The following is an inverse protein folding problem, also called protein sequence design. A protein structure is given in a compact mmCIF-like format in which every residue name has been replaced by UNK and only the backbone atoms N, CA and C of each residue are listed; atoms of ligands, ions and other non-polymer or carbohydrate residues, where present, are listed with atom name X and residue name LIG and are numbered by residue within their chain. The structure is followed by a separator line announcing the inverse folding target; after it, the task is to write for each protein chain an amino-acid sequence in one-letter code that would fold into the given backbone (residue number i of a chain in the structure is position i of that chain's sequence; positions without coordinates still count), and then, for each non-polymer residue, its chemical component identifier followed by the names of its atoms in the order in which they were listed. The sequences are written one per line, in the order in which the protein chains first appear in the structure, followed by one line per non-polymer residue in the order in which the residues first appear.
data_IF_642824009376
#
_entry.id   IF_642824009376
#
_cell.length_a   1.000
_cell.length_b   1.000
_cell.length_c   1.000
_cell.angle_alpha   90.00
_cell.angle_beta   90.00
_cell.angle_gamma   90.00
#
_symmetry.space_group_name_H-M   'P 1'
#
loop_
_entity.id
_entity.type
_entity.pdbx_description
1 polymer ?
#
# COMPACT_ATOMS: atom_id res chain seq x y z
N UNK A 1 12.05 15.43 22.79
CA UNK A 1 12.27 14.57 23.74
C UNK A 1 13.39 15.04 24.87
N UNK A 2 14.63 14.81 24.11
CA UNK A 2 16.15 15.29 24.69
C UNK A 2 16.09 16.72 24.38
N UNK A 3 15.22 17.93 23.47
CA UNK A 3 15.41 18.93 23.46
C UNK A 3 14.76 19.64 24.34
N UNK A 4 13.30 19.01 25.00
CA UNK A 4 12.82 19.06 25.98
C UNK A 4 13.35 19.05 27.43
N UNK A 5 13.59 17.77 27.20
CA UNK A 5 14.16 17.74 29.24
C UNK A 5 15.80 18.06 29.42
N UNK A 6 16.41 18.79 27.95
CA UNK A 6 17.83 19.26 28.35
C UNK A 6 17.48 21.35 28.32
N UNK A 7 16.45 21.15 27.05
CA UNK A 7 16.49 22.46 26.99
C UNK A 7 15.68 23.64 27.87
N UNK A 8 14.58 22.43 28.21
CA UNK A 8 13.31 23.80 29.90
C UNK A 8 14.03 24.14 31.09
N UNK A 9 14.86 22.75 31.46
CA UNK A 9 15.44 23.00 32.46
C UNK A 9 16.56 24.72 32.71
N UNK A 10 17.31 24.58 31.38
CA UNK A 10 18.50 25.59 31.20
C UNK A 10 17.52 26.79 30.78
N UNK A 11 16.31 26.98 30.08
CA UNK A 11 15.74 27.77 30.07
C UNK A 11 14.22 28.76 31.62
N UNK A 12 14.54 27.03 32.51
CA UNK A 12 14.03 28.04 33.38
C UNK A 12 15.11 28.51 34.25
N UNK A 13 16.09 28.00 34.70
CA UNK A 13 17.39 28.76 34.58
C UNK A 13 18.09 30.36 34.92
N UNK A 14 16.93 30.41 33.25
CA UNK A 14 17.43 32.31 32.89
C UNK A 14 16.32 32.90 33.44
N UNK A 15 14.88 32.33 33.71
CA UNK A 15 14.41 33.11 34.24
C UNK A 15 13.64 33.01 35.49
N UNK A 16 14.32 31.82 36.13
CA UNK A 16 14.42 31.67 37.73
C UNK A 16 15.89 31.28 38.07
N UNK A 17 16.57 32.64 38.89
CA UNK A 17 17.85 32.65 39.47
C UNK A 17 17.85 31.61 40.17
N UNK A 18 17.19 31.53 41.20
CA UNK A 18 16.88 30.31 42.23
C UNK A 18 17.24 29.04 41.64
N UNK A 19 17.75 28.65 41.80
CA UNK A 19 17.76 27.17 41.11
C UNK A 19 16.91 26.13 42.37
N UNK A 20 16.51 26.05 43.46
CA UNK A 20 15.63 25.45 44.17
C UNK A 20 14.31 25.42 43.23
N UNK A 21 14.01 27.03 43.64
CA UNK A 21 12.49 27.41 42.85
C UNK A 21 12.39 26.56 40.85
N UNK A 22 13.55 26.41 40.35
CA UNK A 22 13.77 26.17 39.17
C UNK A 22 13.13 24.67 38.99
N UNK A 23 14.00 24.24 40.02
CA UNK A 23 13.68 22.56 39.75
C UNK A 23 12.16 21.98 40.21
N UNK A 24 11.72 22.99 41.47
CA UNK A 24 10.17 22.69 41.43
C UNK A 24 9.20 23.05 40.78
N UNK A 25 9.57 23.71 39.76
CA UNK A 25 8.83 24.63 38.38
C UNK A 25 8.89 23.53 37.43
N UNK A 26 9.69 22.98 37.61
CA UNK A 26 10.36 21.92 36.22
C UNK A 26 9.01 21.31 35.76
N UNK A 27 8.39 20.46 36.83
CA UNK A 27 7.21 19.53 36.39
C UNK A 27 5.87 20.41 36.04
N UNK A 28 6.24 21.47 36.66
CA UNK A 28 4.60 22.66 36.34
C UNK A 28 4.78 22.62 34.91
N UNK A 29 6.11 23.43 34.51
CA UNK A 29 6.11 23.93 33.02
C UNK A 29 6.30 22.35 32.17
N UNK A 30 6.74 21.56 32.39
CA UNK A 30 6.42 20.18 31.82
C UNK A 30 5.33 19.83 31.06
N UNK A 31 4.39 19.49 32.84
CA UNK A 31 2.91 19.52 32.14
C UNK A 31 1.98 20.44 31.86
N UNK A 32 2.68 21.69 32.00
CA UNK A 32 1.91 23.11 30.94
C UNK A 32 1.73 23.02 29.57
N UNK A 33 3.22 22.04 29.29
CA UNK A 33 3.67 21.93 27.84
C UNK A 33 3.24 20.97 27.32
N UNK A 34 2.85 19.46 27.95
CA UNK A 34 2.78 18.17 27.55
C UNK A 34 1.55 18.01 27.39
N UNK A 35 0.31 18.44 28.63
CA UNK A 35 -0.60 17.88 28.37
C UNK A 35 -1.39 18.68 27.48
N UNK A 36 -1.28 19.94 26.91
CA UNK A 36 -2.19 20.61 25.74
C UNK A 36 -2.19 19.24 24.42
N UNK A 37 -0.49 19.41 24.22
CA UNK A 37 0.08 18.54 23.24
C UNK A 37 -0.69 17.71 23.51
N UNK A 38 -0.52 16.32 24.38
CA UNK A 38 -1.45 15.59 24.44
C UNK A 38 -2.82 15.22 24.00
N UNK A 39 -3.16 16.33 24.43
CA UNK A 39 -4.76 16.65 24.54
C UNK A 39 -5.02 16.69 22.79
N UNK A 40 -4.35 17.64 22.07
CA UNK A 40 -4.72 17.74 21.08
C UNK A 40 -4.06 16.85 20.01
N UNK A 41 -2.72 15.95 19.84
CA UNK A 41 -2.60 15.41 19.20
C UNK A 41 -2.85 13.67 19.34
N UNK A 42 -3.22 13.18 20.88
CA UNK A 42 -3.54 11.81 21.34
C UNK A 42 -4.96 11.51 20.64
N UNK A 43 -6.02 12.55 20.44
CA UNK A 43 -7.62 11.84 20.17
C UNK A 43 -7.44 12.07 18.30
N UNK A 44 -6.40 12.82 17.92
CA UNK A 44 -6.66 12.94 16.18
C UNK A 44 -5.59 11.64 16.19
N UNK A 45 -4.71 10.94 17.06
CA UNK A 45 -3.86 9.82 16.75
C UNK A 45 -4.76 8.35 16.38
N UNK A 46 -5.54 8.78 17.37
CA UNK A 46 -6.17 7.44 18.07
C UNK A 46 -7.76 7.08 16.50
N UNK A 47 -7.96 8.75 16.63
CA UNK A 47 -9.10 8.97 15.06
C UNK A 47 -8.26 8.09 13.96
N UNK A 48 -7.02 8.78 13.80
CA UNK A 48 -6.43 8.00 12.51
C UNK A 48 -6.33 6.80 12.23
N UNK A 49 -5.59 6.35 13.53
CA UNK A 49 -5.89 4.80 13.60
C UNK A 49 -7.31 3.97 13.06
N UNK A 50 -8.07 4.64 14.22
CA UNK A 50 -9.43 3.69 13.91
C UNK A 50 -9.67 3.90 12.90
N UNK A 51 -10.07 4.83 11.62
CA UNK A 51 -10.02 5.27 10.19
C UNK A 51 -9.29 3.98 9.45
N UNK A 52 -8.19 4.17 10.03
CA UNK A 52 -6.99 2.73 9.41
C UNK A 52 -7.64 1.41 9.33
N UNK A 53 -7.76 1.09 10.49
CA UNK A 53 -8.62 -0.09 11.08
C UNK A 53 -9.75 -0.46 10.09
N UNK A 54 -10.61 0.63 10.15
CA UNK A 54 -12.06 0.91 9.23
C UNK A 54 -11.93 0.16 7.85
N UNK A 55 -10.66 0.94 7.59
CA UNK A 55 -10.00 1.03 6.02
C UNK A 55 -9.92 -0.47 5.95
N UNK A 56 -8.86 -0.94 6.71
CA UNK A 56 -8.35 -2.32 6.31
C UNK A 56 -9.23 -3.35 6.29
N UNK A 57 -9.74 -3.29 7.42
CA UNK A 57 -11.08 -4.02 7.50
C UNK A 57 -12.55 -4.16 6.33
N UNK A 58 -12.47 -2.61 5.51
CA UNK A 58 -13.30 -2.99 4.49
C UNK A 58 -12.82 -3.55 3.02
N UNK A 59 -11.18 -2.99 3.58
CA UNK A 59 -10.27 -3.67 2.11
C UNK A 59 -10.46 -4.95 2.31
N UNK A 60 -10.43 -5.97 3.48
CA UNK A 60 -10.19 -7.55 3.44
C UNK A 60 -11.75 -7.42 3.28
N UNK A 61 -12.65 -7.00 2.85
CA UNK A 61 -14.10 -7.58 2.49
C UNK A 61 -14.74 -6.98 1.19
N UNK A 62 -13.27 -6.70 0.16
CA UNK A 62 -13.09 -5.99 -0.93
C UNK A 62 -14.12 -5.28 -1.36
N UNK A 63 -14.39 -4.27 -0.39
CA UNK A 63 -15.09 -2.83 -0.21
C UNK A 63 -13.72 -1.94 -0.82
N UNK A 64 -13.25 -1.69 -1.75
CA UNK A 64 -12.43 -0.78 -2.35
C UNK A 64 -12.28 0.62 -2.06
N UNK A 65 -13.58 0.67 -2.48
CA UNK A 65 -13.80 2.25 -2.37
C UNK A 65 -13.84 3.12 -1.21
N UNK A 66 -14.93 2.22 -0.26
CA UNK A 66 -15.20 2.57 0.92
C UNK A 66 -13.90 2.74 1.59
N UNK A 67 -12.85 1.69 1.49
CA UNK A 67 -11.40 1.70 1.91
C UNK A 67 -10.70 3.11 2.08
N UNK A 68 -10.74 3.26 0.62
CA UNK A 68 -10.41 4.10 0.27
C UNK A 68 -10.59 5.74 0.74
N UNK A 69 -11.85 6.03 0.96
CA UNK A 69 -12.57 6.80 1.95
C UNK A 69 -11.75 7.36 3.56
N UNK A 70 -11.86 6.15 3.70
CA UNK A 70 -11.41 5.81 4.88
C UNK A 70 -9.79 6.17 5.11
N UNK A 71 -8.75 5.71 4.39
CA UNK A 71 -7.81 6.22 4.14
C UNK A 71 -7.34 7.47 4.22
N UNK A 72 -7.60 8.16 3.22
CA UNK A 72 -7.97 9.67 3.07
C UNK A 72 -8.50 10.54 3.88
N UNK A 73 -9.85 10.17 4.63
CA UNK A 73 -9.38 11.04 5.77
C UNK A 73 -8.95 10.27 7.36
N UNK A 74 -8.11 9.56 7.16
CA UNK A 74 -7.22 9.01 7.93
C UNK A 74 -5.47 10.09 7.74
N UNK A 75 -5.34 10.38 6.46
CA UNK A 75 -4.26 11.12 6.49
C UNK A 75 -3.66 12.10 6.96
N UNK A 76 -4.71 12.97 6.75
CA UNK A 76 -4.32 14.81 7.52
C UNK A 76 -4.43 14.49 8.71
N UNK A 77 -4.99 13.42 9.89
CA UNK A 77 -5.16 13.03 11.21
C UNK A 77 -3.88 12.31 11.90
N UNK A 78 -3.31 11.61 11.10
CA UNK A 78 -1.79 10.74 11.11
C UNK A 78 -0.33 11.79 11.47
N UNK A 79 -0.09 11.21 12.60
CA UNK A 79 1.47 12.31 12.67
C UNK A 79 2.61 12.37 11.89
N UNK A 80 2.45 10.47 11.11
CA UNK A 80 3.10 10.25 9.81
C UNK A 80 2.70 9.73 8.92
N UNK A 81 2.06 10.06 7.88
CA UNK A 81 1.91 10.03 6.56
C UNK A 81 2.28 8.46 5.70
N UNK A 82 2.85 8.15 6.29
CA UNK A 82 3.10 6.76 5.91
C UNK A 82 2.35 5.76 5.73
N UNK A 83 2.09 5.16 6.39
CA UNK A 83 0.43 4.29 6.46
C UNK A 83 -0.27 4.35 5.42
N UNK A 84 -1.17 5.44 5.70
CA UNK A 84 -2.56 6.22 4.59
C UNK A 84 -1.89 6.75 3.55
N UNK A 85 -0.99 7.05 3.15
CA UNK A 85 -0.27 7.04 1.85
C UNK A 85 -0.08 5.68 1.28
N UNK A 86 0.23 5.13 1.71
CA UNK A 86 0.33 3.77 1.40
C UNK A 86 -0.66 2.57 0.89
N UNK A 87 -1.54 2.71 1.53
CA UNK A 87 -3.11 2.30 1.86
C UNK A 87 -4.03 3.04 0.27
N UNK A 88 -3.73 4.28 0.69
CA UNK A 88 -4.21 4.61 -0.73
C UNK A 88 -3.83 4.21 -2.01
N UNK A 89 -2.47 4.31 -2.11
CA UNK A 89 -2.08 3.67 -2.84
C UNK A 89 -2.23 2.39 -3.54
N UNK A 90 -1.95 1.57 -2.65
CA UNK A 90 -2.71 0.02 -2.93
C UNK A 90 -4.40 0.27 -2.85
N UNK A 91 -5.33 0.83 -2.40
CA UNK A 91 -6.68 0.67 -2.35
C UNK A 91 -6.79 1.51 -3.90
N UNK A 92 -6.02 2.57 -4.99
CA UNK A 92 -6.24 3.11 -5.73
C UNK A 92 -5.96 1.82 -6.83
N UNK A 93 -4.50 0.94 -6.46
CA UNK A 93 -4.34 -0.14 -7.33
C UNK A 93 -5.40 -1.16 -7.92
N UNK A 94 -5.74 -1.39 -6.67
CA UNK A 94 -7.10 -2.58 -6.70
C UNK A 94 -8.41 -1.50 -6.85
N UNK A 95 -8.70 -0.12 -7.62
CA UNK A 95 -9.38 -0.01 -8.13
C UNK A 95 -9.15 0.43 -9.66
N UNK A 96 -8.25 -0.28 -10.23
CA UNK A 96 -7.43 0.09 -11.64
C UNK A 96 -6.97 1.67 -11.90
N UNK A 97 -6.30 2.56 -10.84
CA UNK A 97 -6.22 3.89 -11.18
C UNK A 97 -5.04 3.99 -10.58
N UNK A 98 -4.28 3.28 -11.37
CA UNK A 98 -2.68 3.13 -11.70
C UNK A 98 -1.62 3.83 -11.72
N UNK A 99 -2.03 5.28 -12.70
CA UNK A 99 -1.36 6.44 -12.74
C UNK A 99 -1.18 7.03 -11.14
N UNK A 100 -2.69 7.10 -10.10
CA UNK A 100 -2.86 7.62 -8.99
C UNK A 100 -2.13 6.82 -8.04
N UNK A 101 -2.16 5.34 -8.00
CA UNK A 101 -1.69 4.33 -7.42
C UNK A 101 0.19 4.93 -7.44
N UNK A 102 0.45 4.49 -8.59
CA UNK A 102 1.53 4.88 -8.97
C UNK A 102 2.68 6.28 -8.32
N UNK A 103 1.72 7.36 -8.62
CA UNK A 103 2.11 8.45 -7.74
C UNK A 103 2.41 8.37 -6.06
N UNK A 104 0.89 8.06 -5.51
CA UNK A 104 0.77 7.87 -4.13
C UNK A 104 2.13 7.13 -3.32
N UNK A 105 2.31 5.60 -4.11
CA UNK A 105 3.11 5.25 -3.88
C UNK A 105 4.40 5.22 -3.73
N UNK A 106 5.25 6.05 -4.88
CA UNK A 106 6.58 6.57 -5.38
C UNK A 106 6.46 7.76 -4.57
N UNK A 107 6.15 8.46 -4.02
CA UNK A 107 6.24 9.50 -3.34
C UNK A 107 6.98 9.71 -1.68
N UNK A 108 6.11 7.97 -1.48
CA UNK A 108 7.39 7.56 -0.24
C UNK A 108 8.74 7.25 -0.52
N UNK A 109 9.36 6.38 -2.02
CA UNK A 109 10.36 6.19 -1.95
C UNK A 109 11.50 7.51 -1.30
N UNK A 110 11.16 8.98 -1.79
CA UNK A 110 11.81 9.52 -1.14
C UNK A 110 12.18 9.85 0.29
N UNK A 111 11.31 8.95 0.79
CA UNK A 111 11.76 9.16 2.58
C UNK A 111 12.51 8.67 3.01
N UNK A 112 13.57 8.77 3.73
CA UNK A 112 14.39 8.46 4.56
C UNK A 112 14.29 7.68 5.65
N UNK A 113 12.64 7.66 6.50
CA UNK A 113 12.76 7.44 7.54
C UNK A 113 11.76 5.72 7.56
N UNK A 114 11.80 5.87 6.27
CA UNK A 114 11.59 3.96 5.83
C UNK A 114 12.25 2.78 6.35
N UNK A 115 11.55 1.68 7.51
CA UNK A 115 12.39 0.76 7.41
C UNK A 115 12.50 -0.12 6.41
N UNK A 116 13.37 -1.27 6.27
CA UNK A 116 13.91 -1.86 5.12
C UNK A 116 12.75 -3.12 4.92
N UNK A 117 12.44 -3.17 6.10
CA UNK A 117 10.93 -4.06 5.90
C UNK A 117 9.68 -3.45 4.80
N UNK A 118 9.79 -2.16 5.45
CA UNK A 118 8.32 -1.37 4.72
C UNK A 118 8.77 -1.07 3.24
N UNK A 119 10.56 -0.36 2.93
CA UNK A 119 10.90 -0.42 1.73
C UNK A 119 10.67 -1.55 0.42
N UNK A 120 10.77 -2.64 1.59
CA UNK A 120 10.58 -3.93 0.69
C UNK A 120 9.19 -4.28 0.15
N UNK A 121 8.03 -3.83 0.79
CA UNK A 121 6.77 -3.98 0.60
C UNK A 121 6.36 -3.11 -0.16
N UNK A 122 7.17 -1.38 -0.14
CA UNK A 122 7.06 -0.60 -1.32
C UNK A 122 7.31 -1.03 -2.09
N UNK A 123 8.54 -1.44 -2.24
CA UNK A 123 8.78 -1.98 -4.20
C UNK A 123 8.53 -3.14 -4.97
N UNK A 124 7.60 -4.23 -3.54
CA UNK A 124 6.99 -5.18 -4.37
C UNK A 124 5.63 -4.27 -5.06
N UNK A 125 4.77 -3.76 -4.29
CA UNK A 125 3.74 -2.73 -5.01
C UNK A 125 3.92 -2.14 -6.21
N UNK A 126 5.10 -1.61 -6.05
CA UNK A 126 5.19 -0.42 -7.22
C UNK A 126 5.83 -1.42 -8.45
N UNK A 127 6.42 -2.43 -7.70
CA UNK A 127 6.59 -3.75 -9.40
C UNK A 127 5.57 -3.78 -9.94
N UNK A 128 4.40 -4.28 -9.19
CA UNK A 128 2.94 -4.64 -9.64
C UNK A 128 2.17 -3.78 -10.22
N UNK A 129 2.10 -2.19 -9.83
CA UNK A 129 1.96 -1.20 -10.90
C UNK A 129 2.74 -1.10 -12.22
N UNK A 130 4.18 -0.99 -12.20
CA UNK A 130 4.81 -1.21 -13.53
C UNK A 130 4.36 -1.65 -14.33
N UNK A 131 3.97 -3.57 -13.60
CA UNK A 131 4.13 -4.65 -14.08
C UNK A 131 2.64 -3.87 -15.27
N UNK A 132 1.61 -3.71 -14.16
CA UNK A 132 -0.22 -3.69 -14.91
C UNK A 132 0.27 -2.17 -15.98
N UNK A 133 1.40 -1.22 -15.78
CA UNK A 133 1.41 -0.14 -16.80
C UNK A 133 1.99 -0.84 -18.15
N UNK A 134 2.38 -2.18 -17.82
CA UNK A 134 3.23 -2.41 -19.18
C UNK A 134 4.77 -1.82 -19.51
N UNK A 135 5.39 -1.18 -18.19
CA UNK A 135 6.62 -0.95 -17.73
C UNK A 135 8.00 -1.96 -17.49
N UNK A 136 7.86 -2.75 -18.33
CA UNK A 136 8.72 -4.43 -17.59
C UNK A 136 9.95 -3.68 -17.37
N UNK A 137 10.56 -3.35 -17.93
CA UNK A 137 11.89 -2.92 -17.68
C UNK A 137 12.41 -2.40 -16.35
N UNK A 138 11.44 -1.85 -15.33
CA UNK A 138 11.25 -1.36 -14.01
C UNK A 138 10.85 -2.54 -13.45
N UNK A 139 10.56 -3.20 -13.31
CA UNK A 139 9.45 -4.72 -12.86
C UNK A 139 11.13 -5.33 -12.06
N UNK A 140 12.17 -5.81 -12.80
CA UNK A 140 13.04 -6.35 -12.56
C UNK A 140 14.36 -6.16 -11.11
N UNK A 141 14.36 -5.12 -11.02
CA UNK A 141 14.76 -3.49 -10.28
C UNK A 141 14.01 -3.77 -8.92
N UNK A 142 12.91 -3.33 -9.19
CA UNK A 142 12.22 -3.23 -8.22
C UNK A 142 11.70 -4.65 -7.21
N UNK A 143 11.74 -5.65 -7.91
CA UNK A 143 11.95 -7.17 -7.73
C UNK A 143 12.36 -7.71 -6.66
N UNK A 144 14.24 -7.03 -7.45
CA UNK A 144 15.18 -7.38 -6.87
C UNK A 144 15.41 -6.81 -5.22
N UNK A 145 15.23 -5.16 -5.50
CA UNK A 145 14.86 -4.57 -4.01
C UNK A 145 14.21 -5.38 -2.99
N UNK A 146 12.96 -5.03 -3.51
CA UNK A 146 12.26 -6.02 -2.68
C UNK A 146 12.79 -7.19 -1.45
N UNK A 147 12.70 -8.46 -2.81
CA UNK A 147 13.65 -9.31 -2.01
C UNK A 147 14.64 -9.60 -1.67
N UNK A 148 15.47 -8.43 -1.76
CA UNK A 148 17.23 -8.38 -0.72
C UNK A 148 16.92 -7.75 0.62
N UNK A 149 15.53 -7.24 1.14
CA UNK A 149 15.31 -6.55 2.31
C UNK A 149 14.63 -7.49 3.31
N UNK A 150 13.98 -8.95 2.51
CA UNK A 150 13.07 -9.47 3.61
C UNK A 150 13.45 -10.90 3.27
N UNK A 151 12.84 -11.60 4.39
CA UNK A 151 12.59 -12.89 4.07
C UNK A 151 11.65 -14.05 4.01
N UNK A 152 10.11 -13.23 4.13
CA UNK A 152 9.27 -13.51 4.38
C UNK A 152 7.91 -12.99 2.89
N UNK A 153 6.97 -14.14 2.29
CA UNK A 153 6.52 -13.48 1.03
C UNK A 153 5.99 -11.96 1.04
N UNK A 154 6.10 -11.46 -0.06
CA UNK A 154 5.80 -10.64 -0.76
C UNK A 154 4.85 -10.60 -1.72
N UNK A 155 3.55 -10.70 -1.62
CA UNK A 155 2.72 -11.17 -2.69
C UNK A 155 2.52 -10.53 -4.09
N UNK A 156 2.40 -8.89 -3.70
CA UNK A 156 2.80 -8.06 -4.76
C UNK A 156 3.49 -8.38 -5.55
N UNK A 157 5.20 -8.94 -5.01
CA UNK A 157 5.88 -9.44 -5.92
C UNK A 157 5.55 -10.73 -6.75
N UNK A 158 5.26 -11.68 -5.90
CA UNK A 158 5.16 -12.93 -7.17
C UNK A 158 3.80 -12.49 -7.83
N UNK A 159 2.77 -11.32 -7.61
CA UNK A 159 1.60 -11.36 -8.61
C UNK A 159 2.18 -10.55 -9.82
N UNK A 160 3.15 -9.75 -9.51
CA UNK A 160 3.94 -8.83 -10.71
C UNK A 160 4.70 -9.82 -11.63
N UNK A 161 5.55 -10.71 -10.93
CA UNK A 161 6.30 -11.54 -11.76
C UNK A 161 5.37 -11.99 -12.76
N UNK A 162 4.30 -12.62 -12.39
CA UNK A 162 3.32 -13.65 -13.00
C UNK A 162 2.80 -12.38 -14.39
N UNK A 163 2.09 -11.37 -13.56
CA UNK A 163 1.57 -10.06 -14.79
C UNK A 163 2.94 -9.95 -15.53
N UNK A 164 4.26 -10.28 -15.62
CA UNK A 164 5.29 -9.84 -16.37
C UNK A 164 5.46 -11.38 -17.53
N UNK A 165 5.06 -12.46 -16.95
CA UNK A 165 5.44 -13.65 -17.32
C UNK A 165 4.14 -13.75 -18.59
N UNK A 166 2.74 -13.38 -17.97
CA UNK A 166 1.82 -13.11 -18.71
C UNK A 166 2.07 -12.49 -20.10
N UNK A 167 2.37 -11.05 -19.69
CA UNK A 167 2.89 -9.94 -20.66
C UNK A 167 3.40 -10.54 -21.80
N UNK A 168 4.52 -11.23 -21.68
CA UNK A 168 5.42 -11.47 -22.38
C UNK A 168 4.86 -12.80 -23.22
N UNK A 169 3.87 -13.25 -22.90
CA UNK A 169 3.68 -14.67 -23.16
C UNK A 169 4.31 -16.24 -22.92
N UNK A 170 4.62 -15.70 -21.61
CA UNK A 170 5.60 -16.79 -21.01
C UNK A 170 4.75 -17.72 -20.33
N UNK A 171 3.39 -18.23 -20.81
CA UNK A 171 2.28 -19.07 -20.42
C UNK A 171 2.69 -19.51 -18.59
N UNK A 172 3.56 -20.94 -19.62
CA UNK A 172 4.08 -21.92 -18.51
C UNK A 172 4.27 -21.26 -17.29
N UNK A 173 5.36 -20.54 -17.28
CA UNK A 173 5.89 -19.90 -16.15
C UNK A 173 5.10 -19.16 -15.47
N UNK A 174 4.09 -18.07 -15.91
CA UNK A 174 2.73 -17.34 -15.59
C UNK A 174 1.99 -18.42 -14.52
N UNK A 175 1.60 -19.44 -15.46
CA UNK A 175 1.09 -20.27 -14.45
C UNK A 175 1.71 -20.80 -12.98
N UNK A 176 3.11 -21.17 -13.29
CA UNK A 176 3.94 -21.91 -11.85
C UNK A 176 4.09 -20.75 -11.22
N UNK A 177 4.17 -18.92 -11.30
CA UNK A 177 3.97 -17.76 -10.29
C UNK A 177 2.38 -18.28 -9.78
N UNK A 178 1.60 -18.21 -10.63
CA UNK A 178 0.30 -17.89 -10.17
C UNK A 178 -0.16 -19.18 -9.04
N UNK A 179 0.35 -20.07 -9.08
CA UNK A 179 0.25 -21.41 -8.06
C UNK A 179 0.95 -20.74 -6.88
N UNK A 180 1.76 -20.02 -6.59
CA UNK A 180 2.54 -19.81 -5.76
C UNK A 180 1.13 -19.54 -4.23
N UNK A 181 2.07 -19.90 -3.36
CA UNK A 181 1.06 -20.08 -1.88
C UNK A 181 1.05 -18.78 -1.29
N UNK A 182 1.70 -17.91 -1.48
CA UNK A 182 1.75 -16.54 -1.54
C UNK A 182 1.09 -15.68 -2.07
N UNK A 183 0.38 -16.34 -3.04
CA UNK A 183 -0.64 -15.56 -3.58
C UNK A 183 -2.47 -16.24 -3.33
N UNK A 184 -2.53 -16.89 -2.08
CA UNK A 184 -3.68 -17.43 -1.61
C UNK A 184 -3.93 -16.50 -0.81
N UNK A 185 -3.80 -15.61 0.04
CA UNK A 185 -4.06 -13.95 0.65
C UNK A 185 -4.88 -12.88 0.20
N UNK A 186 -4.08 -13.10 -1.39
CA UNK A 186 -5.50 -12.09 -2.56
C UNK A 186 -6.62 -12.37 -1.86
N UNK A 187 -7.35 -10.66 -1.78
CA UNK A 187 -8.46 -10.61 -2.22
C UNK A 187 -9.11 -9.50 -2.96
N UNK A 188 -10.39 -9.28 -2.95
CA UNK A 188 -11.07 -8.41 -4.26
C UNK A 188 -10.59 -8.38 -5.09
N UNK A 189 -10.73 -7.29 -6.14
CA UNK A 189 -9.94 -7.31 -7.30
C UNK A 189 -8.47 -8.01 -7.83
N UNK A 190 -7.39 -8.43 -7.01
CA UNK A 190 -6.32 -8.35 -7.10
C UNK A 190 -6.58 -10.03 -6.77
N UNK A 191 -7.46 -10.84 -6.19
CA UNK A 191 -7.90 -12.32 -6.39
C UNK A 191 -8.28 -12.59 -8.12
N UNK A 192 -9.80 -11.58 -8.16
CA UNK A 192 -9.84 -11.59 -9.37
C UNK A 192 -8.82 -11.30 -10.55
N UNK A 193 -7.85 -10.40 -10.52
CA UNK A 193 -7.19 -10.66 -11.30
C UNK A 193 -5.93 -11.98 -11.62
N UNK A 194 -5.81 -12.32 -10.16
CA UNK A 194 -4.91 -13.55 -10.49
C UNK A 194 -5.69 -14.91 -10.61
N UNK A 195 -6.67 -14.79 -10.54
CA UNK A 195 -8.19 -16.03 -11.40
C UNK A 195 -8.41 -15.84 -12.70
N UNK A 196 -8.05 -14.49 -13.35
CA UNK A 196 -8.45 -14.17 -14.81
C UNK A 196 -7.00 -14.42 -15.59
N UNK A 197 -6.01 -14.25 -14.84
CA UNK A 197 -4.72 -14.83 -15.19
C UNK A 197 -4.34 -15.94 -15.56
N UNK A 198 -4.36 -16.79 -14.52
CA UNK A 198 -4.59 -18.56 -14.54
C UNK A 198 -5.72 -18.72 -15.51
N UNK A 199 -6.33 -18.47 -15.63
CA UNK A 199 -7.70 -19.05 -16.60
C UNK A 199 -7.11 -18.60 -17.84
N UNK A 200 -6.64 -17.78 -18.14
CA UNK A 200 -5.73 -17.20 -19.61
C UNK A 200 -4.57 -18.11 -19.75
N UNK A 201 -3.72 -18.35 -18.64
CA UNK A 201 -2.65 -18.90 -19.17
C UNK A 201 -3.29 -20.67 -20.05
N UNK A 202 -3.96 -21.13 -18.76
CA UNK A 202 -4.55 -22.19 -19.01
C UNK A 202 -5.32 -22.01 -20.60
N UNK A 203 -5.78 -21.50 -21.24
CA UNK A 203 -6.50 -21.34 -22.02
C UNK A 203 -5.21 -21.01 -22.94
N UNK A 204 -4.43 -20.35 -23.27
CA UNK A 204 -2.91 -20.27 -23.78
C UNK A 204 -2.61 -21.11 -24.06
N UNK A 205 -2.34 -22.46 -23.11
CA UNK A 205 -1.62 -23.46 -23.34
C UNK A 205 -2.07 -24.75 -23.67
N UNK A 206 -3.62 -24.51 -23.30
CA UNK A 206 -4.37 -26.28 -24.08
C UNK A 206 -5.56 -25.64 -25.38
N UNK A 207 -5.38 -24.01 -25.44
CA UNK A 207 -6.77 -23.99 -26.14
C UNK A 207 -8.21 -23.98 -25.71
N UNK A 208 -8.41 -24.63 -24.77
CA UNK A 208 -9.55 -25.01 -23.87
C UNK A 208 -10.14 -23.17 -23.24
N UNK A 209 -11.81 -22.69 -24.00
CA UNK A 209 -11.87 -21.83 -23.13
C UNK A 209 -12.40 -21.94 -22.23
N UNK A 210 -12.52 -21.35 -21.26
CA UNK A 210 -12.88 -21.24 -19.85
C UNK A 210 -13.53 -19.89 -19.55
N UNK A 211 -14.72 -19.79 -18.30
CA UNK A 211 -15.46 -18.63 -18.05
C UNK A 211 -14.42 -17.89 -17.42
N UNK A 212 -14.78 -16.73 -17.28
CA UNK A 212 -14.45 -15.35 -16.68
C UNK A 212 -15.25 -14.53 -15.58
N UNK A 213 -14.47 -14.65 -14.49
CA UNK A 213 -16.12 -13.68 -13.56
C UNK A 213 -15.21 -12.49 -13.75
N UNK A 214 -15.68 -11.54 -14.46
CA UNK A 214 -15.38 -10.25 -15.05
C UNK A 214 -15.92 -9.53 -13.41
N UNK A 215 -16.68 -9.71 -12.80
CA UNK A 215 -17.00 -8.87 -11.56
C UNK A 215 -16.11 -9.20 -10.54
N UNK A 216 -15.65 -10.60 -10.65
CA UNK A 216 -14.36 -10.17 -9.29
C UNK A 216 -13.33 -9.75 -10.02
N UNK A 217 -12.98 -10.06 -11.30
CA UNK A 217 -11.87 -8.62 -11.58
C UNK A 217 -11.81 -7.09 -11.58
N UNK A 218 -13.20 -6.94 -11.89
CA UNK A 218 -13.21 -5.09 -12.00
C UNK A 218 -13.89 -4.70 -10.81
N UNK A 219 -14.78 -5.20 -10.02
CA UNK A 219 -15.69 -5.35 -8.82
C UNK A 219 -15.85 -3.80 -8.87
N UNK A 220 -15.40 -2.68 -7.87
CA UNK A 220 -16.01 -1.77 -7.75
C UNK A 220 -15.32 -0.40 -8.57
N UNK A 221 -13.96 -0.99 -9.69
CA UNK A 221 -13.24 -0.45 -10.60
C UNK A 221 -13.63 -0.61 -12.04
N UNK A 222 -13.40 1.03 -12.24
CA UNK A 222 -13.70 0.82 -14.12
C UNK A 222 -13.07 0.04 -15.04
N UNK A 223 -13.49 -0.63 -15.70
CA UNK A 223 -12.76 -1.29 -17.09
C UNK A 223 -11.87 -0.39 -17.75
N UNK A 224 -12.28 0.66 -18.05
CA UNK A 224 -11.62 1.92 -18.73
C UNK A 224 -10.36 1.99 -18.29
N UNK A 225 -10.22 2.14 -16.91
CA UNK A 225 -8.45 2.38 -16.61
C UNK A 225 -7.32 1.52 -16.35
N UNK A 226 -8.42 -0.33 -16.45
CA UNK A 226 -7.16 -1.48 -16.82
C UNK A 226 -7.34 -1.15 -18.54
N UNK A 227 -8.18 -0.87 -19.72
CA UNK A 227 -8.31 -1.02 -20.45
C UNK A 227 -7.05 -0.39 -21.26
N UNK A 228 -7.21 0.60 -20.61
CA UNK A 228 -6.25 1.70 -21.36
C UNK A 228 -4.17 1.47 -20.93
N UNK A 229 -4.63 0.46 -19.80
CA UNK A 229 -3.27 0.03 -19.49
C UNK A 229 -2.59 -1.71 -19.78
N UNK A 230 -3.72 -2.07 -20.29
CA UNK A 230 -3.91 -3.51 -20.86
C UNK A 230 -5.13 -4.08 -21.55
N UNK A 231 -5.70 -3.65 -22.66
CA UNK A 231 -6.14 -3.57 -23.45
C UNK A 231 -6.50 -5.24 -24.04
N UNK A 232 -5.32 -6.02 -24.42
CA UNK A 232 -5.36 -7.21 -24.37
C UNK A 232 -5.58 -8.11 -23.36
N UNK A 233 -5.48 -8.30 -22.26
CA UNK A 233 -6.14 -8.97 -21.17
C UNK A 233 -7.88 -8.11 -21.40
N UNK A 234 -8.19 -7.59 -20.81
CA UNK A 234 -9.82 -6.42 -20.67
C UNK A 234 -10.56 -6.77 -22.21
N UNK A 235 -10.05 -7.04 -23.31
CA UNK A 235 -10.46 -7.61 -24.25
C UNK A 235 -10.69 -9.37 -24.14
N UNK A 236 -9.94 -9.88 -23.58
CA UNK A 236 -10.26 -11.36 -23.25
C UNK A 236 -10.90 -11.65 -22.49
N UNK A 237 -11.01 -10.82 -20.98
CA UNK A 237 -12.16 -11.07 -19.95
C UNK A 237 -13.73 -10.62 -20.69
N UNK A 238 -13.80 -9.48 -21.14
CA UNK A 238 -15.13 -9.08 -22.04
C UNK A 238 -15.50 -10.40 -23.31
N UNK A 239 -14.75 -11.10 -23.24
CA UNK A 239 -14.84 -12.22 -24.65
C UNK A 239 -15.54 -13.22 -23.80
N UNK A 240 -14.90 -13.94 -22.92
CA UNK A 240 -14.63 -14.91 -21.90
C UNK A 240 -15.72 -14.69 -20.35
N UNK A 241 -16.25 -13.49 -20.39
CA UNK A 241 -17.59 -13.07 -19.37
C UNK A 241 -19.01 -13.24 -19.83
N UNK A 242 -18.88 -13.26 -21.38
CA UNK A 242 -20.89 -13.95 -22.10
C UNK A 242 -21.24 -15.07 -21.83
#
# INVERSE_FOLDING_TARGET
MLLVLVGVPRLLRHFIPDRRLALTMFPVVMFALLVPIALYFLPRYRRSQKLTDEGLQLLSEGRVAASLERFEASRPLAKVQVIPTYNIGVARLQLWQLPMAGRELSSLESRKDLTPQFRAVLSAALALVDALEGRLARVGSRLAEARSRVDFPLWFASLASAVVACREGRWAEARELLADAALENLNGPLLGMRNVLEVWCVEQLTGEARPVDAIALFGEASQDSLEAAWPELVNYVVKRSS
#
